data_IF_491338089644
#
_entry.id   IF_491338089644
#
_cell.length_a   1.000
_cell.length_b   1.000
_cell.length_c   1.000
_cell.angle_alpha   90.00
_cell.angle_beta   90.00
_cell.angle_gamma   90.00
#
_symmetry.space_group_name_H-M   'P 1'
#
loop_
_entity.id
_entity.type
_entity.pdbx_description
1 polymer ?
#
# COMPACT_ATOMS: atom_id res chain seq x y z
N UNK A 1 -19.04 -3.20 -4.77
CA UNK A 1 -18.58 -3.42 -3.54
C UNK A 1 -19.42 -2.53 -2.78
N UNK A 2 -18.77 -1.12 -3.35
CA UNK A 2 -19.40 0.26 -2.94
C UNK A 2 -20.83 0.42 -2.37
N UNK A 3 -20.98 0.72 -3.75
CA UNK A 3 -22.92 0.55 -3.16
C UNK A 3 -23.68 -0.25 -2.29
N UNK A 4 -23.19 -1.36 -2.60
CA UNK A 4 -24.12 -2.44 -1.90
C UNK A 4 -23.54 -2.30 -0.17
N UNK A 5 -22.24 -1.77 -0.11
CA UNK A 5 -21.84 -1.41 1.22
C UNK A 5 -22.50 0.27 2.10
N UNK A 6 -22.54 0.73 1.03
CA UNK A 6 -23.54 2.26 1.77
C UNK A 6 -25.07 1.83 1.63
N UNK A 7 -25.28 0.70 1.49
CA UNK A 7 -27.05 0.79 1.37
C UNK A 7 -26.84 -0.40 2.78
N UNK A 8 -26.13 -0.67 3.38
CA UNK A 8 -25.67 -1.81 4.43
C UNK A 8 -25.37 -1.17 5.55
N UNK A 9 -25.03 0.20 5.21
CA UNK A 9 -24.10 0.68 6.19
C UNK A 9 -25.52 2.28 6.44
N UNK A 10 -26.54 2.33 5.84
CA UNK A 10 -27.38 3.02 6.05
C UNK A 10 -28.19 2.62 6.88
N UNK A 11 -28.54 1.16 6.44
CA UNK A 11 -29.27 0.17 7.46
C UNK A 11 -29.18 -0.09 8.80
N UNK A 12 -27.49 -0.44 8.72
CA UNK A 12 -27.21 -0.72 10.42
C UNK A 12 -27.41 0.54 10.88
N UNK A 13 -27.54 2.24 10.67
CA UNK A 13 -28.00 2.86 11.32
C UNK A 13 -29.69 3.45 12.10
N UNK A 14 -30.30 2.38 11.50
CA UNK A 14 -31.59 2.64 12.17
C UNK A 14 -32.10 1.10 12.57
N UNK A 15 -31.07 0.50 12.93
CA UNK A 15 -31.09 -0.92 13.94
C UNK A 15 -30.34 -0.56 15.18
N UNK A 16 -30.74 -1.28 16.13
CA UNK A 16 -30.17 -1.59 17.55
C UNK A 16 -28.40 -1.12 18.00
N UNK A 17 -27.93 -0.07 18.65
CA UNK A 17 -26.42 -0.65 18.15
C UNK A 17 -25.65 -1.77 18.42
N UNK A 18 -26.11 -2.57 18.62
CA UNK A 18 -25.21 -4.01 18.73
C UNK A 18 -25.53 -4.84 17.55
N UNK A 19 -26.82 -4.94 17.37
CA UNK A 19 -27.22 -4.99 15.99
C UNK A 19 -26.33 -4.39 14.69
N UNK A 20 -26.77 -3.11 14.31
CA UNK A 20 -26.02 -2.52 13.64
C UNK A 20 -24.19 -2.74 13.82
N UNK A 21 -23.84 -3.12 14.85
CA UNK A 21 -22.14 -3.97 15.21
C UNK A 21 -22.28 -4.63 14.61
N UNK A 22 -22.61 -5.30 14.69
CA UNK A 22 -22.12 -6.88 14.32
C UNK A 22 -22.58 -7.22 12.92
N UNK A 23 -23.15 -6.32 11.87
CA UNK A 23 -23.79 -5.97 10.62
C UNK A 23 -22.30 -5.41 10.14
N UNK A 24 -21.36 -4.44 10.89
CA UNK A 24 -20.41 -3.99 10.68
C UNK A 24 -18.98 -5.13 10.50
N UNK A 25 -19.25 -5.93 11.07
CA UNK A 25 -18.17 -6.93 11.69
C UNK A 25 -17.75 -8.15 10.73
N UNK A 26 -19.49 -8.39 9.81
CA UNK A 26 -19.39 -9.24 9.15
C UNK A 26 -19.35 -9.31 7.93
N UNK A 27 -19.04 -7.49 7.70
CA UNK A 27 -18.30 -6.78 5.97
C UNK A 27 -18.26 -8.01 4.49
N UNK A 28 -17.30 -9.07 5.28
CA UNK A 28 -16.50 -9.59 4.49
C UNK A 28 -17.32 -10.64 3.89
N UNK A 29 -18.55 -11.14 4.32
CA UNK A 29 -18.95 -12.48 3.97
C UNK A 29 -20.33 -11.91 2.88
N UNK A 30 -20.13 -10.38 2.60
CA UNK A 30 -21.15 -9.60 1.42
C UNK A 30 -20.16 -8.92 0.97
N UNK A 31 -18.39 -8.67 0.77
CA UNK A 31 -17.94 -8.56 -0.52
C UNK A 31 -17.52 -9.28 -1.26
N UNK A 32 -17.41 -10.85 -0.46
CA UNK A 32 -16.92 -12.12 -1.15
C UNK A 32 -17.69 -12.75 -2.23
N UNK A 33 -16.92 -13.07 -3.24
CA UNK A 33 -17.87 -14.00 -4.19
C UNK A 33 -18.58 -15.06 -3.56
N UNK A 34 -19.47 -15.57 -3.81
CA UNK A 34 -20.47 -16.47 -3.37
C UNK A 34 -19.70 -18.09 -3.51
N UNK A 35 -19.27 -18.16 -4.72
CA UNK A 35 -18.61 -18.84 -4.64
C UNK A 35 -16.80 -19.63 -3.72
N UNK A 36 -16.73 -17.97 -3.58
CA UNK A 36 -15.24 -18.18 -2.77
C UNK A 36 -16.03 -18.52 -1.36
N UNK A 37 -16.90 -18.64 -0.99
CA UNK A 37 -17.00 -18.68 0.31
C UNK A 37 -17.06 -20.24 0.77
N UNK A 38 -16.77 -20.37 1.83
CA UNK A 38 -16.74 -21.47 2.64
C UNK A 38 -18.15 -22.17 2.87
N UNK A 39 -18.65 -23.50 2.93
CA UNK A 39 -19.96 -23.63 3.47
C UNK A 39 -20.52 -22.71 5.25
N UNK A 40 -19.49 -22.62 5.74
CA UNK A 40 -20.09 -21.95 6.94
C UNK A 40 -20.29 -20.66 6.71
N UNK A 41 -19.61 -19.87 5.73
CA UNK A 41 -19.62 -18.80 5.78
C UNK A 41 -21.08 -18.45 4.36
N UNK A 42 -21.45 -18.96 3.34
CA UNK A 42 -22.67 -19.34 2.84
C UNK A 42 -23.71 -19.32 4.07
N UNK A 43 -23.69 -20.69 5.01
CA UNK A 43 -24.69 -20.50 5.63
C UNK A 43 -24.86 -19.31 6.32
N UNK A 44 -23.91 -18.76 7.07
CA UNK A 44 -24.37 -17.17 7.60
C UNK A 44 -24.63 -16.20 6.81
N UNK A 45 -24.20 -16.00 5.49
CA UNK A 45 -24.79 -15.13 4.91
C UNK A 45 -25.82 -15.15 4.22
N UNK A 46 -26.93 -16.58 3.93
CA UNK A 46 -28.01 -17.00 3.84
C UNK A 46 -28.78 -16.48 4.57
N UNK A 47 -28.98 -17.24 6.00
CA UNK A 47 -29.61 -16.54 7.22
C UNK A 47 -29.28 -14.50 7.11
N UNK A 48 -28.42 -14.02 7.12
CA UNK A 48 -28.37 -12.59 6.54
C UNK A 48 -29.74 -11.87 5.70
N UNK A 49 -29.12 -12.66 4.54
CA UNK A 49 -30.15 -12.21 3.61
C UNK A 49 -31.46 -12.37 3.62
N UNK A 50 -31.82 -13.44 3.93
CA UNK A 50 -33.18 -13.71 4.22
C UNK A 50 -33.84 -12.59 5.55
N UNK A 51 -33.16 -12.29 6.59
CA UNK A 51 -33.35 -11.62 7.87
C UNK A 51 -33.64 -10.02 6.86
N UNK A 52 -32.90 -9.63 6.16
CA UNK A 52 -32.82 -7.89 5.06
C UNK A 52 -32.54 -8.00 4.07
N UNK A 53 -34.20 -7.94 3.50
CA UNK A 53 -34.51 -7.73 2.03
C UNK A 53 -33.57 -6.87 0.95
N UNK A 54 -33.39 -5.39 1.87
CA UNK A 54 -32.95 -4.83 1.42
C UNK A 54 -31.10 -5.19 0.64
N UNK A 55 -30.60 -5.83 1.81
CA UNK A 55 -29.57 -5.94 1.97
C UNK A 55 -29.19 -7.29 0.49
N UNK A 56 -30.21 -7.94 0.40
CA UNK A 56 -30.38 -9.13 -0.33
C UNK A 56 -30.30 -8.53 -1.66
N UNK A 57 -31.27 -7.66 -1.92
CA UNK A 57 -31.30 -7.07 -3.38
C UNK A 57 -29.68 -6.20 -3.44
N UNK A 58 -29.17 -5.62 -2.94
CA UNK A 58 -28.03 -5.02 -3.19
C UNK A 58 -27.08 -6.16 -2.98
N UNK A 59 -26.92 -7.42 -2.20
CA UNK A 59 -26.11 -8.37 -2.48
C UNK A 59 -26.49 -8.96 -4.29
N UNK A 60 -27.18 -8.90 -4.24
CA UNK A 60 -27.67 -9.69 -5.65
C UNK A 60 -27.68 -8.85 -6.86
N UNK A 61 -27.39 -7.76 -6.79
CA UNK A 61 -27.28 -6.85 -7.66
C UNK A 61 -26.02 -6.82 -7.63
N UNK A 62 -24.81 -6.54 -6.34
CA UNK A 62 -23.69 -6.74 -6.82
C UNK A 62 -22.80 -7.97 -7.41
N UNK A 63 -23.56 -9.32 -6.93
CA UNK A 63 -22.87 -10.61 -7.76
C UNK A 63 -23.57 -10.50 -9.32
N UNK A 64 -24.54 -10.51 -9.74
CA UNK A 64 -25.12 -10.30 -10.76
C UNK A 64 -24.45 -9.38 -11.78
N UNK A 65 -23.81 -8.11 -10.96
CA UNK A 65 -22.86 -7.33 -11.89
C UNK A 65 -21.59 -7.97 -12.23
N UNK A 66 -20.76 -9.02 -11.18
CA UNK A 66 -19.58 -9.33 -11.76
C UNK A 66 -20.03 -10.68 -12.84
N UNK A 67 -21.06 -11.62 -12.64
CA UNK A 67 -21.25 -12.34 -13.63
C UNK A 67 -21.33 -11.91 -14.56
N UNK A 68 -21.28 -10.44 -15.33
CA UNK A 68 -21.07 -9.75 -16.61
C UNK A 68 -19.69 -10.75 -17.13
N UNK A 69 -18.76 -10.46 -16.10
CA UNK A 69 -17.50 -10.91 -16.21
C UNK A 69 -17.19 -12.29 -16.34
N UNK A 70 -17.86 -12.90 -15.84
CA UNK A 70 -18.30 -14.22 -16.02
C UNK A 70 -18.65 -14.82 -17.16
N UNK A 71 -19.34 -13.83 -18.34
CA UNK A 71 -20.05 -14.05 -19.74
C UNK A 71 -18.87 -14.99 -20.99
N UNK A 72 -19.33 -15.49 -21.79
CA UNK A 72 -18.63 -16.18 -22.57
C UNK A 72 -18.01 -15.39 -23.71
N UNK A 73 -18.75 -13.97 -23.88
CA UNK A 73 -18.14 -13.50 -25.11
C UNK A 73 -18.52 -11.89 -24.78
N UNK A 74 -18.29 -11.16 -25.61
CA UNK A 74 -18.41 -9.45 -25.26
C UNK A 74 -20.20 -9.20 -25.62
N UNK A 75 -20.81 -9.70 -26.54
CA UNK A 75 -22.10 -9.66 -26.75
C UNK A 75 -22.75 -9.62 -25.52
N UNK A 76 -22.82 -10.86 -25.09
CA UNK A 76 -23.74 -11.47 -24.34
C UNK A 76 -23.84 -10.95 -22.92
N UNK A 77 -21.67 -10.28 -22.26
CA UNK A 77 -22.14 -9.34 -21.31
C UNK A 77 -22.22 -7.77 -21.78
N UNK A 78 -22.62 -7.47 -22.98
CA UNK A 78 -23.16 -6.17 -23.60
C UNK A 78 -24.78 -6.66 -23.19
N UNK A 79 -25.36 -7.53 -23.05
CA UNK A 79 -27.21 -7.64 -22.69
C UNK A 79 -26.96 -7.77 -21.49
N UNK A 80 -25.93 -8.92 -20.96
CA UNK A 80 -26.32 -8.91 -19.22
C UNK A 80 -26.04 -7.49 -18.07
N UNK A 81 -24.90 -6.88 -19.02
CA UNK A 81 -24.91 -5.59 -18.47
C UNK A 81 -26.15 -3.94 -18.43
N UNK A 82 -27.10 -4.56 -19.94
CA UNK A 82 -27.99 -3.98 -19.73
C UNK A 82 -29.14 -4.13 -19.14
N UNK A 83 -29.49 -5.83 -19.07
CA UNK A 83 -30.41 -6.43 -18.34
C UNK A 83 -30.13 -6.00 -16.54
N UNK A 84 -28.67 -6.35 -16.18
CA UNK A 84 -28.58 -5.55 -14.89
C UNK A 84 -29.06 -4.04 -14.86
N UNK A 85 -28.39 -2.92 -15.40
CA UNK A 85 -28.77 -2.03 -15.47
C UNK A 85 -30.17 -1.74 -15.15
N UNK A 86 -31.21 -2.78 -15.69
CA UNK A 86 -32.63 -2.67 -15.66
C UNK A 86 -32.91 -2.71 -14.49
N UNK A 87 -32.30 -3.69 -13.80
CA UNK A 87 -32.90 -4.57 -12.90
C UNK A 87 -32.60 -3.76 -10.90
N UNK A 88 -31.71 -2.78 -11.37
CA UNK A 88 -31.87 -1.99 -10.38
C UNK A 88 -33.24 -1.37 -9.69
N UNK A 89 -33.56 -1.08 -8.37
CA UNK A 89 -34.93 -1.02 -8.15
C UNK A 89 -34.46 0.81 -8.05
N UNK A 90 -35.55 1.01 -8.15
CA UNK A 90 -35.70 2.93 -8.03
C UNK A 90 -35.49 3.58 -7.03
N UNK A 91 -35.60 2.94 -5.93
CA UNK A 91 -35.05 3.26 -4.61
C UNK A 91 -33.62 3.08 -4.37
N UNK A 92 -32.80 2.81 -4.78
CA UNK A 92 -31.65 2.15 -4.77
C UNK A 92 -30.81 3.06 -6.02
N UNK A 93 -31.47 3.71 -6.61
CA UNK A 93 -31.00 4.56 -8.33
C UNK A 93 -30.50 5.96 -7.61
N UNK A 94 -30.96 6.54 -6.37
CA UNK A 94 -30.90 8.20 -6.11
C UNK A 94 -29.97 8.01 -5.30
N UNK A 95 -29.16 9.25 -4.81
CA UNK A 95 -28.34 9.73 -4.15
C UNK A 95 -27.11 8.97 -4.58
N UNK A 96 -25.67 9.84 -3.41
CA UNK A 96 -24.28 9.63 -3.68
C UNK A 96 -23.96 8.47 -2.92
N UNK A 97 -24.97 7.58 -2.17
CA UNK A 97 -24.93 6.35 -1.26
C UNK A 97 -25.98 5.42 -1.87
N UNK A 98 -25.47 4.87 -2.82
CA UNK A 98 -26.61 4.24 -3.81
C UNK A 98 -25.96 3.35 -4.89
N UNK A 99 -26.84 2.96 -6.04
CA UNK A 99 -26.12 2.19 -7.26
C UNK A 99 -25.67 3.64 -8.07
N UNK A 100 -26.50 4.96 -8.00
CA UNK A 100 -26.68 5.67 -9.05
C UNK A 100 -25.38 6.15 -9.71
N UNK A 101 -24.13 6.28 -8.59
CA UNK A 101 -22.98 6.57 -9.35
C UNK A 101 -22.35 5.52 -10.51
N UNK A 102 -22.93 4.56 -9.76
CA UNK A 102 -22.22 2.94 -10.37
C UNK A 102 -22.93 2.93 -11.99
N UNK A 103 -24.07 3.29 -11.82
CA UNK A 103 -25.11 3.27 -13.28
C UNK A 103 -24.32 4.12 -13.84
N UNK A 104 -24.08 5.87 -13.61
CA UNK A 104 -23.68 6.51 -14.16
C UNK A 104 -22.40 5.95 -15.28
N UNK A 105 -21.21 5.44 -14.26
CA UNK A 105 -19.84 5.02 -14.86
C UNK A 105 -20.40 3.54 -15.67
N UNK A 106 -21.18 2.97 -15.21
CA UNK A 106 -21.86 1.75 -16.61
C UNK A 106 -22.16 2.53 -17.88
N UNK A 107 -22.72 3.81 -18.03
CA UNK A 107 -23.14 4.29 -19.19
C UNK A 107 -21.88 4.88 -20.17
N UNK A 108 -20.92 5.71 -18.79
CA UNK A 108 -20.21 6.66 -19.38
C UNK A 108 -19.09 5.46 -20.09
N UNK A 109 -18.64 4.91 -19.57
CA UNK A 109 -17.79 4.19 -19.97
C UNK A 109 -17.75 2.08 -20.51
N UNK A 110 -19.36 1.95 -21.20
CA UNK A 110 -19.63 0.81 -21.36
C UNK A 110 -18.47 0.48 -22.46
N UNK A 111 -18.04 0.93 -23.56
CA UNK A 111 -17.59 0.49 -24.36
C UNK A 111 -15.66 0.02 -23.47
N UNK A 112 -15.33 0.71 -22.67
CA UNK A 112 -14.12 0.06 -21.96
C UNK A 112 -13.93 -0.74 -21.39
N UNK A 113 -15.28 -1.00 -20.90
CA UNK A 113 -16.36 -2.00 -19.88
C UNK A 113 -15.60 -3.14 -20.72
N UNK A 114 -16.48 -3.60 -22.08
CA UNK A 114 -16.93 -4.41 -22.92
C UNK A 114 -15.26 -4.86 -23.43
N UNK A 115 -14.49 -3.88 -23.51
CA UNK A 115 -13.28 -3.74 -24.21
C UNK A 115 -12.33 -5.02 -23.42
N UNK A 116 -12.42 -5.36 -21.89
CA UNK A 116 -12.04 -6.63 -21.51
C UNK A 116 -12.46 -7.82 -22.26
N UNK A 117 -12.99 -7.99 -23.04
CA UNK A 117 -13.55 -9.43 -23.71
C UNK A 117 -12.73 -9.51 -24.81
N UNK A 118 -11.97 -8.39 -25.39
CA UNK A 118 -11.10 -8.27 -26.40
C UNK A 118 -9.92 -8.61 -26.23
N UNK A 119 -9.27 -7.78 -25.09
CA UNK A 119 -8.00 -7.57 -24.69
C UNK A 119 -8.07 -7.59 -22.95
N UNK A 120 -8.62 -9.23 -22.06
CA UNK A 120 -8.40 -9.26 -20.59
C UNK A 120 -7.02 -9.09 -20.36
N UNK A 121 -6.68 -7.63 -20.19
CA UNK A 121 -5.88 -7.44 -19.66
C UNK A 121 -6.33 -6.21 -17.81
N UNK A 122 -6.05 -6.67 -16.86
CA UNK A 122 -5.89 -5.97 -15.96
C UNK A 122 -5.31 -5.15 -15.54
N UNK A 123 -5.59 -3.83 -15.10
CA UNK A 123 -5.05 -2.86 -14.47
C UNK A 123 -3.82 -3.93 -13.13
N UNK A 124 -4.00 -4.80 -12.73
CA UNK A 124 -3.67 -5.65 -11.77
C UNK A 124 -1.67 -5.41 -11.52
N UNK A 125 -1.42 -5.39 -12.67
CA UNK A 125 0.00 -5.10 -12.75
C UNK A 125 0.50 -3.46 -12.20
N UNK A 126 -0.08 -2.51 -13.05
CA UNK A 126 -0.11 -1.05 -12.62
C UNK A 126 -0.39 -0.98 -11.12
N UNK A 127 -1.65 -1.75 -10.35
CA UNK A 127 -1.85 -1.66 -9.20
C UNK A 127 -0.91 -1.88 -8.11
N UNK A 128 -0.36 -3.11 -8.55
CA UNK A 128 0.87 -3.27 -7.98
C UNK A 128 2.12 -2.48 -7.78
N UNK A 129 2.28 -1.93 -9.08
CA UNK A 129 3.12 -1.10 -9.29
C UNK A 129 3.00 0.16 -8.00
N UNK A 130 1.57 0.74 -8.14
CA UNK A 130 0.92 1.89 -7.40
C UNK A 130 1.28 1.31 -6.22
N UNK A 131 0.79 0.21 -5.56
CA UNK A 131 1.39 -0.10 -4.31
C UNK A 131 2.64 -0.46 -3.88
N UNK A 132 3.78 -0.57 -4.82
CA UNK A 132 4.77 -0.24 -4.25
C UNK A 132 5.39 1.13 -4.33
N UNK A 133 5.04 1.64 -5.04
CA UNK A 133 4.83 3.52 -5.09
C UNK A 133 4.82 3.80 -3.52
N UNK A 134 3.30 3.67 -3.08
CA UNK A 134 2.53 3.89 -2.21
C UNK A 134 3.32 3.58 -0.77
N UNK A 135 4.13 2.34 -0.71
CA UNK A 135 4.88 1.80 0.73
C UNK A 135 6.08 2.91 0.39
N UNK A 136 7.06 2.76 -1.12
CA UNK A 136 8.14 3.94 -0.96
C UNK A 136 8.11 5.09 0.04
N UNK A 137 6.89 5.85 -1.01
CA UNK A 137 6.68 6.80 -0.28
C UNK A 137 6.10 7.13 1.47
N UNK A 138 5.57 6.25 1.97
CA UNK A 138 5.28 5.77 3.12
C UNK A 138 6.39 5.92 4.17
N UNK A 139 7.54 4.93 3.55
CA UNK A 139 9.06 5.14 4.00
C UNK A 139 9.56 6.23 4.01
N UNK A 140 9.41 7.00 3.25
CA UNK A 140 9.87 8.02 3.22
C UNK A 140 9.01 9.20 3.30
N UNK A 141 8.73 9.77 4.77
CA UNK A 141 8.18 11.15 4.59
C UNK A 141 9.26 12.58 4.25
N UNK A 142 8.67 13.01 3.55
CA UNK A 142 9.24 14.20 2.77
C UNK A 142 9.91 14.25 1.73
N UNK A 143 9.63 12.68 0.88
CA UNK A 143 10.66 12.50 -0.42
C UNK A 143 9.85 13.22 -1.18
N UNK A 144 10.50 14.11 -1.87
CA UNK A 144 10.02 15.23 -3.39
C UNK A 144 10.36 13.75 -4.52
N UNK A 145 9.21 14.53 -5.28
CA UNK A 145 8.87 13.17 -6.37
C UNK A 145 9.84 12.91 -7.19
N UNK A 146 11.55 13.43 -7.02
CA UNK A 146 12.50 13.11 -8.02
C UNK A 146 12.69 11.81 -7.01
N UNK A 147 13.07 12.35 -5.68
CA UNK A 147 13.42 10.77 -4.94
C UNK A 147 12.31 9.51 -4.77
N UNK A 148 11.44 9.78 -4.85
CA UNK A 148 10.57 8.85 -4.84
C UNK A 148 10.47 7.95 -6.19
N UNK A 149 10.56 8.97 -7.75
CA UNK A 149 10.69 7.97 -8.69
C UNK A 149 12.18 7.33 -8.76
N UNK A 150 13.36 8.13 -8.20
CA UNK A 150 14.72 6.82 -8.08
C UNK A 150 14.20 5.86 -7.82
N UNK A 151 13.76 6.23 -6.27
CA UNK A 151 13.47 4.84 -5.94
C UNK A 151 12.64 3.68 -6.24
N UNK A 152 11.71 4.22 -7.04
CA UNK A 152 10.60 3.74 -7.29
C UNK A 152 11.50 2.62 -8.54
N UNK A 153 12.01 3.30 -9.56
CA UNK A 153 12.85 3.06 -10.74
C UNK A 153 14.23 1.76 -10.49
N UNK A 154 14.59 2.27 -9.19
CA UNK A 154 16.15 1.92 -9.24
C UNK A 154 16.18 0.35 -7.49
N UNK A 155 15.02 0.81 -7.24
CA UNK A 155 14.77 -0.20 -6.16
C UNK A 155 15.54 -1.90 -6.32
N UNK A 156 15.77 -2.10 -7.54
CA UNK A 156 16.16 -3.40 -7.75
C UNK A 156 17.58 -3.64 -8.37
N UNK A 157 18.31 -2.40 -8.65
CA UNK A 157 19.74 -2.26 -9.21
C UNK A 157 20.37 -2.05 -7.56
N UNK A 158 20.96 -3.57 -7.38
CA UNK A 158 21.75 -3.52 -6.62
C UNK A 158 22.96 -2.97 -6.98
N UNK A 159 23.59 -1.29 -6.91
CA UNK A 159 25.13 -1.53 -6.74
C UNK A 159 25.36 -2.36 -6.98
N UNK A 160 26.50 -2.82 -7.93
CA UNK A 160 27.40 -3.91 -7.66
C UNK A 160 27.99 -3.50 -6.54
N UNK A 161 28.33 -3.98 -6.09
CA UNK A 161 28.95 -3.99 -4.34
C UNK A 161 30.73 -3.92 -5.59
N UNK A 162 31.00 -2.62 -5.59
CA UNK A 162 32.55 -2.28 -5.97
C UNK A 162 33.01 -2.93 -4.59
N UNK A 163 33.80 -4.33 -4.34
CA UNK A 163 34.30 -5.04 -3.37
C UNK A 163 35.25 -3.68 -2.77
N UNK A 164 34.33 -3.20 -1.84
CA UNK A 164 35.29 -2.12 -0.86
C UNK A 164 36.18 -3.17 0.42
N UNK A 165 37.31 -3.31 0.10
CA UNK A 165 37.76 -3.89 0.80
C UNK A 165 37.51 -3.41 2.25
N UNK A 166 37.58 -3.95 3.32
CA UNK A 166 37.11 -3.72 4.20
C UNK A 166 38.65 -2.62 5.15
N UNK A 167 38.92 -1.78 5.19
CA UNK A 167 39.56 -0.57 6.03
C UNK A 167 39.44 -0.60 7.29
N UNK A 168 39.70 -1.58 7.73
CA UNK A 168 39.78 -1.89 9.39
C UNK A 168 40.38 -0.72 9.84
N UNK A 169 40.30 0.45 10.10
CA UNK A 169 41.05 1.47 11.21
C UNK A 169 40.81 0.74 12.57
N UNK A 170 41.85 0.27 13.02
CA UNK A 170 42.19 -0.11 14.35
C UNK A 170 42.86 1.15 14.88
N UNK A 171 41.84 1.89 15.76
CA UNK A 171 42.70 3.07 16.51
C UNK A 171 43.86 2.76 17.22
N UNK A 172 44.93 3.09 16.29
CA UNK A 172 46.21 3.79 17.12
C UNK A 172 45.96 4.94 17.90
N UNK A 173 46.63 4.76 18.82
CA UNK A 173 47.14 6.30 19.24
C UNK A 173 47.39 7.41 18.70
N UNK A 174 48.48 7.15 17.63
CA UNK A 174 48.93 8.40 17.07
C UNK A 174 47.44 9.04 15.78
N UNK A 175 46.51 8.60 15.76
CA UNK A 175 45.68 9.32 15.17
C UNK A 175 44.86 9.95 16.13
N UNK A 176 44.61 9.32 17.18
CA UNK A 176 43.79 10.21 18.09
C UNK A 176 43.85 12.35 18.14
N UNK A 177 44.86 11.89 18.31
CA UNK A 177 45.40 13.51 18.80
C UNK A 177 44.57 14.54 17.08
N UNK A 178 44.97 13.83 15.81
CA UNK A 178 44.56 14.36 14.89
C UNK A 178 42.89 14.44 14.78
N UNK A 179 42.19 13.35 15.20
CA UNK A 179 40.94 13.45 14.84
C UNK A 179 40.10 14.63 16.34
N UNK A 180 40.71 14.66 17.01
CA UNK A 180 40.37 15.42 18.24
C UNK A 180 40.82 17.10 17.81
N UNK A 181 41.59 17.49 17.29
CA UNK A 181 41.98 18.62 16.74
C UNK A 181 41.37 19.27 15.48
N UNK A 182 40.53 17.93 14.83
CA UNK A 182 39.68 17.87 13.49
C UNK A 182 37.94 18.37 14.15
N UNK A 183 37.79 17.26 14.72
CA UNK A 183 36.14 17.82 15.60
C UNK A 183 36.32 19.25 16.21
N UNK A 184 37.23 19.88 16.97
CA UNK A 184 37.24 20.95 17.41
C UNK A 184 36.57 22.07 16.59
N UNK A 185 37.64 22.11 15.34
CA UNK A 185 37.68 22.66 13.83
C UNK A 185 36.51 22.60 13.51
N UNK A 186 35.80 21.45 13.99
CA UNK A 186 33.94 21.39 13.16
C UNK A 186 33.44 21.42 14.12
N UNK A 187 33.77 22.12 15.34
CA UNK A 187 32.98 22.24 16.57
C UNK A 187 31.83 21.77 17.01
N UNK A 188 32.77 20.30 17.17
CA UNK A 188 32.16 19.47 18.24
C UNK A 188 30.31 18.91 17.90
N UNK A 189 30.14 19.35 16.59
CA UNK A 189 28.58 18.69 16.48
C UNK A 189 29.04 17.69 15.46
N UNK A 190 27.58 16.70 15.70
CA UNK A 190 27.20 15.46 15.17
C UNK A 190 26.70 16.25 13.79
N UNK A 191 26.92 15.94 12.47
CA UNK A 191 26.02 16.52 10.90
C UNK A 191 25.29 15.58 11.02
N UNK A 192 24.36 15.31 11.57
CA UNK A 192 23.36 14.49 11.30
C UNK A 192 22.06 14.85 12.15
N UNK A 193 22.04 15.71 14.00
CA UNK A 193 21.12 15.51 14.74
C UNK A 193 21.49 17.07 14.81
N UNK A 194 22.95 18.07 14.61
CA UNK A 194 23.35 18.84 14.91
C UNK A 194 23.79 19.42 16.57
N UNK A 195 23.47 18.15 17.42
CA UNK A 195 23.86 17.51 18.83
C UNK A 195 25.39 18.18 18.82
N UNK A 196 25.84 18.83 20.62
CA UNK A 196 27.85 19.04 20.52
C UNK A 196 27.94 17.90 21.28
N UNK A 197 28.91 17.06 21.02
CA UNK A 197 29.62 16.00 21.91
C UNK A 197 31.12 16.20 22.03
N UNK A 198 31.37 15.43 23.01
CA UNK A 198 32.91 15.30 23.03
C UNK A 198 33.70 14.60 21.91
N UNK A 199 34.94 15.28 21.15
CA UNK A 199 35.48 14.99 20.47
C UNK A 199 35.50 13.13 19.96
N UNK A 200 36.10 12.64 21.25
CA UNK A 200 36.13 11.36 21.08
C UNK A 200 34.43 10.36 21.14
N UNK A 201 33.03 10.95 21.27
CA UNK A 201 32.04 10.70 21.02
C UNK A 201 31.46 10.92 19.36
N UNK A 202 32.36 11.48 18.55
CA UNK A 202 31.78 11.69 17.33
C UNK A 202 32.92 10.26 16.54
N UNK A 203 32.12 9.71 15.18
CA UNK A 203 32.61 8.61 14.63
C UNK A 203 32.44 9.05 13.44
N UNK A 204 33.66 8.66 12.71
CA UNK A 204 33.48 8.94 11.36
C UNK A 204 32.88 7.82 10.26
N UNK A 205 31.74 8.89 9.96
CA UNK A 205 31.13 7.64 8.73
C UNK A 205 31.23 7.73 7.37
N UNK A 206 31.29 6.81 6.14
CA UNK A 206 31.92 7.16 5.01
C UNK A 206 30.28 6.53 4.35
N UNK A 207 30.38 8.02 3.53
CA UNK A 207 29.61 7.98 2.14
C UNK A 207 29.99 7.88 1.01
N UNK A 208 29.11 6.56 0.54
CA UNK A 208 29.53 6.54 -0.46
C UNK A 208 28.93 7.21 -2.04
N UNK A 209 29.64 7.59 -3.27
CA UNK A 209 29.38 8.35 -4.33
C UNK A 209 28.29 7.87 -4.36
N UNK A 210 27.34 9.19 -5.11
CA UNK A 210 25.80 8.73 -5.44
C UNK A 210 26.01 8.69 -7.19
N UNK A 211 26.41 9.96 -7.79
CA UNK A 211 26.74 10.14 -8.60
C UNK A 211 28.30 9.58 -9.24
N UNK A 212 28.06 9.49 -10.65
CA UNK A 212 29.48 9.31 -11.60
C UNK A 212 30.21 10.74 -10.98
N UNK A 213 31.75 10.39 -10.98
CA UNK A 213 32.65 11.65 -10.48
C UNK A 213 32.23 12.42 -9.13
N UNK A 214 31.79 11.83 -8.08
CA UNK A 214 31.90 12.55 -7.03
C UNK A 214 32.72 11.69 -6.11
N UNK A 215 33.62 12.30 -5.70
CA UNK A 215 34.56 11.49 -3.90
C UNK A 215 33.90 11.21 -2.98
N UNK A 216 34.27 10.53 -2.13
CA UNK A 216 34.28 9.42 -1.17
C UNK A 216 34.03 10.61 -0.10
N UNK A 217 32.61 10.64 0.99
CA UNK A 217 32.96 11.62 1.81
C UNK A 217 32.42 11.46 3.43
N UNK A 218 33.36 11.75 4.21
CA UNK A 218 33.54 11.69 5.56
C UNK A 218 32.38 12.66 6.11
N UNK A 219 31.63 11.99 7.24
CA UNK A 219 30.43 12.67 8.10
C UNK A 219 30.70 12.40 9.48
N UNK A 220 30.62 13.89 10.64
CA UNK A 220 31.16 13.00 11.95
C UNK A 220 29.87 13.24 12.29
N UNK A 221 29.52 12.09 13.01
CA UNK A 221 28.62 11.67 13.57
C UNK A 221 28.74 11.27 15.10
N UNK A 222 27.27 11.34 15.77
CA UNK A 222 27.31 10.35 17.25
C UNK A 222 26.89 9.35 17.20
N UNK A 223 26.99 8.26 18.01
CA UNK A 223 27.06 6.44 18.11
C UNK A 223 25.51 6.55 18.11
N UNK A 224 24.54 7.02 18.21
CA UNK A 224 23.10 6.93 17.83
C UNK A 224 22.74 7.48 16.67
N UNK A 225 23.47 8.14 15.72
CA UNK A 225 23.42 8.85 13.67
C UNK A 225 23.57 7.88 13.40
N UNK A 226 25.06 7.26 13.78
CA UNK A 226 26.54 6.43 13.60
C UNK A 226 25.54 4.71 13.31
N UNK A 227 24.71 4.26 14.24
CA UNK A 227 23.59 3.72 13.96
C UNK A 227 22.65 3.03 13.09
N UNK A 228 22.24 4.36 13.03
CA UNK A 228 20.93 5.23 12.34
C UNK A 228 21.46 4.46 10.97
N UNK A 229 22.85 5.06 10.12
CA UNK A 229 23.12 4.70 9.24
C UNK A 229 23.21 3.48 9.00
N UNK A 230 23.60 2.65 10.06
CA UNK A 230 24.18 1.05 9.30
C UNK A 230 23.32 -0.03 10.36
N UNK A 231 21.69 0.65 9.68
CA UNK A 231 20.71 -0.35 10.02
C UNK A 231 20.42 -1.70 9.83
N UNK A 232 21.56 -2.37 8.67
CA UNK A 232 21.05 -3.58 8.68
C UNK A 232 22.40 -4.52 9.50
N UNK A 233 23.52 -3.71 10.48
CA UNK A 233 24.00 -4.44 11.63
C UNK A 233 23.42 -4.59 12.92
N UNK A 234 22.43 -3.31 12.97
CA UNK A 234 21.73 -3.16 14.35
C UNK A 234 20.89 -4.21 14.47
N UNK A 235 19.94 -4.89 12.96
CA UNK A 235 18.68 -5.82 12.60
C UNK A 235 19.33 -6.61 11.97
N UNK A 236 20.25 -7.21 12.86
CA UNK A 236 20.92 -8.70 12.69
C UNK A 236 19.58 -9.64 12.08
N UNK A 237 19.61 -10.33 10.65
CA UNK A 237 18.88 -11.08 10.00
C UNK A 237 19.16 -12.15 11.00
N UNK A 238 17.92 -12.05 11.69
CA UNK A 238 17.11 -13.37 12.50
C UNK A 238 15.96 -13.06 12.08
N UNK A 239 15.09 -13.27 10.88
CA UNK A 239 13.58 -13.32 10.34
C UNK A 239 13.28 -14.08 11.31
N UNK A 240 12.93 -14.04 12.13
CA UNK A 240 11.75 -14.70 13.12
C UNK A 240 11.09 -14.01 12.91
N UNK A 241 10.07 -14.04 11.99
CA UNK A 241 8.46 -13.59 12.04
C UNK A 241 7.30 -15.06 11.76
N UNK A 242 7.05 -15.24 12.32
CA UNK A 242 5.75 -16.86 12.23
C UNK A 242 6.44 -17.02 13.79
N UNK A 243 4.63 -17.14 14.55
CA UNK A 243 3.33 -16.77 13.94
C UNK A 243 3.42 -15.46 14.85
#
# INVERSE_FOLDING_TARGET
>A
NKAMDDIRIALAKDQEKEVGRDWMRRKSLLRMRYKNLDEKGRFNLQMWLDNEPHVNIAYKLKESFYDIYDAPDKEEAGRMLDAWRASVPANMKKGKKSFGPLLTSTRNWRTEMLAYFDYPISNGYTEALNGVAKVINRQGRGYSFEVLRARLLFKNKTPSLVASAPLSMTRTTANAAAHETLMEALGCRCESCGGVFEPAELEAHHVAPIVANETDKRLYVCANCHRRFHTERANGHQSASTP
#
